data_IF_473832591712
#
_entry.id   IF_473832591712
#
_cell.length_a   1.000
_cell.length_b   1.000
_cell.length_c   1.000
_cell.angle_alpha   90.00
_cell.angle_beta   90.00
_cell.angle_gamma   90.00
#
_symmetry.space_group_name_H-M   'P 1'
#
loop_
_entity.id
_entity.type
_entity.pdbx_description
1 polymer ?
#
# COMPACT_ATOMS: atom_id res chain seq x y z
N UNK A 1 -5.11 -11.02 -30.42
CA UNK A 1 -5.25 -11.25 -29.18
C UNK A 1 -4.23 -9.65 -28.91
N UNK A 2 -4.65 -9.15 -27.79
CA UNK A 2 -3.86 -7.47 -27.37
C UNK A 2 -2.84 -8.06 -26.23
N UNK A 3 -1.30 -8.07 -26.19
CA UNK A 3 -0.73 -7.69 -25.30
C UNK A 3 -0.67 -7.08 -24.37
N UNK A 4 -0.29 -7.48 -23.24
CA UNK A 4 0.25 -6.76 -21.71
C UNK A 4 0.33 -5.09 -22.03
N UNK A 5 1.46 -5.31 -23.02
CA UNK A 5 1.97 -3.72 -23.30
C UNK A 5 1.00 -3.04 -24.07
N UNK A 6 0.42 -3.73 -25.16
CA UNK A 6 -1.29 -2.82 -25.67
C UNK A 6 -1.82 -2.48 -25.04
N UNK A 7 -2.47 -3.45 -24.24
CA UNK A 7 -3.29 -3.04 -22.75
C UNK A 7 -3.21 -1.79 -22.08
N UNK A 8 -1.49 -1.70 -21.48
CA UNK A 8 -0.92 -0.78 -20.95
C UNK A 8 -1.04 1.25 -21.59
N UNK A 9 -0.67 0.53 -22.64
CA UNK A 9 -0.37 1.58 -23.49
C UNK A 9 -1.67 2.67 -24.29
N UNK A 10 -2.80 1.66 -24.03
CA UNK A 10 -4.64 1.78 -24.71
C UNK A 10 -4.76 2.80 -23.07
N UNK A 11 -4.37 1.85 -21.95
CA UNK A 11 -4.77 2.71 -20.79
C UNK A 11 -4.15 4.06 -20.00
N UNK A 12 -2.67 4.14 -20.87
CA UNK A 12 -2.22 5.55 -20.96
C UNK A 12 -2.50 6.72 -21.15
N UNK A 13 -3.57 6.31 -22.88
CA UNK A 13 -3.86 7.46 -23.41
C UNK A 13 -5.75 7.75 -23.02
N UNK A 14 -6.21 6.61 -22.03
CA UNK A 14 -7.62 7.46 -22.04
C UNK A 14 -7.37 7.50 -20.40
N UNK A 15 -6.27 7.47 -19.26
CA UNK A 15 -6.55 7.31 -18.31
C UNK A 15 -5.47 8.16 -17.80
N UNK A 16 -5.98 10.12 -17.10
CA UNK A 16 -4.70 10.89 -16.89
C UNK A 16 -3.98 10.13 -15.81
N UNK A 17 -2.98 10.66 -15.42
CA UNK A 17 -2.20 10.46 -14.19
C UNK A 17 -1.49 11.33 -13.30
N UNK A 18 -1.26 11.46 -12.04
CA UNK A 18 -0.67 12.11 -11.30
C UNK A 18 0.17 11.37 -10.51
N UNK A 19 1.78 12.40 -10.59
CA UNK A 19 2.59 11.51 -9.93
C UNK A 19 2.01 11.92 -7.99
N UNK A 20 2.89 10.89 -6.99
CA UNK A 20 2.75 10.84 -5.84
C UNK A 20 2.50 12.56 -4.92
N UNK A 21 3.27 13.76 -5.73
CA UNK A 21 3.73 15.02 -5.01
C UNK A 21 2.66 15.40 -5.67
N UNK A 22 1.96 15.36 -6.71
CA UNK A 22 0.55 16.49 -7.15
C UNK A 22 -1.05 15.73 -6.49
N UNK A 23 -0.44 14.28 -6.24
CA UNK A 23 -2.08 13.89 -5.62
C UNK A 23 -1.84 14.76 -4.18
N UNK A 24 -0.32 14.65 -3.66
CA UNK A 24 -0.33 15.04 -2.66
C UNK A 24 -0.50 16.35 -2.12
N UNK A 25 -0.20 17.42 -3.27
CA UNK A 25 -0.54 18.98 -3.21
C UNK A 25 -1.99 19.26 -3.50
N UNK A 26 -2.50 18.24 -4.04
CA UNK A 26 -3.59 18.30 -4.90
C UNK A 26 -5.16 18.12 -3.34
N UNK A 27 -4.70 16.76 -2.66
CA UNK A 27 -5.27 16.84 -0.98
C UNK A 27 -5.20 18.07 -0.32
N UNK A 28 -4.24 18.62 -0.34
CA UNK A 28 -3.32 19.35 0.94
C UNK A 28 -4.20 20.98 -0.01
N UNK A 29 -4.67 21.04 -1.07
CA UNK A 29 -5.58 22.19 -1.67
C UNK A 29 -6.55 22.53 -0.93
N UNK A 30 -7.36 21.10 -0.89
CA UNK A 30 -8.49 20.92 -0.28
C UNK A 30 -9.37 20.42 -0.86
N UNK A 31 -8.66 19.41 -2.10
CA UNK A 31 -9.42 18.99 -3.27
C UNK A 31 -10.01 17.77 -2.15
N UNK A 32 -11.28 16.96 -2.22
CA UNK A 32 -11.39 15.95 -1.98
C UNK A 32 -12.11 14.55 -2.93
N UNK A 33 -11.08 13.95 -3.48
CA UNK A 33 -11.38 12.96 -4.17
C UNK A 33 -11.58 11.71 -3.54
N UNK A 34 -12.21 10.65 -4.13
CA UNK A 34 -11.78 9.25 -3.79
C UNK A 34 -10.86 8.57 -3.90
N UNK A 35 -9.78 8.61 -2.83
CA UNK A 35 -8.68 7.86 -2.76
C UNK A 35 -9.35 6.31 -2.73
N UNK A 36 -8.69 5.39 -4.13
CA UNK A 36 -9.02 4.19 -4.19
C UNK A 36 -7.93 3.12 -4.30
N UNK A 37 -7.46 2.57 -3.26
CA UNK A 37 -6.97 1.47 -2.90
C UNK A 37 -6.96 0.01 -3.98
N UNK A 38 -5.96 -0.50 -4.63
CA UNK A 38 -6.84 -1.71 -5.50
C UNK A 38 -6.01 -2.43 -5.40
N UNK A 39 -4.54 -2.29 -4.52
CA UNK A 39 -3.77 -3.45 -3.94
C UNK A 39 -4.74 -4.58 -2.90
N UNK A 40 -3.64 -5.49 -2.88
CA UNK A 40 -4.18 -6.71 -2.02
C UNK A 40 -4.29 -6.34 -0.53
N UNK A 41 -4.68 -6.88 0.64
CA UNK A 41 -5.15 -6.68 2.12
C UNK A 41 -4.06 -6.66 2.49
N UNK A 42 -3.41 -7.18 2.32
CA UNK A 42 -1.86 -7.43 3.68
C UNK A 42 -1.30 -6.38 2.91
N UNK A 43 -1.22 -5.98 1.74
CA UNK A 43 -0.21 -4.28 0.92
C UNK A 43 -0.79 -3.33 1.83
N UNK A 44 -2.41 -3.04 1.91
CA UNK A 44 -3.20 -1.69 2.30
C UNK A 44 -2.95 -1.92 3.63
N UNK A 45 -2.93 -3.33 4.26
CA UNK A 45 -2.62 -2.96 6.02
C UNK A 45 -1.57 -2.77 6.40
N UNK A 46 -0.45 -2.76 5.47
CA UNK A 46 0.79 -2.16 6.17
C UNK A 46 1.08 -1.24 5.87
N UNK A 47 0.20 -0.36 5.56
CA UNK A 47 -0.08 1.18 5.49
C UNK A 47 -0.92 1.67 4.31
N UNK A 48 -1.58 2.67 4.30
CA UNK A 48 -2.21 3.50 3.29
C UNK A 48 -2.76 4.87 3.14
N UNK A 49 -2.92 5.42 2.06
CA UNK A 49 -3.33 6.78 2.35
C UNK A 49 -4.65 6.73 3.24
N UNK A 50 -4.72 8.01 3.86
CA UNK A 50 -5.78 8.53 5.11
C UNK A 50 -6.95 8.25 4.30
N UNK A 51 -8.06 8.28 4.71
CA UNK A 51 -9.46 7.82 4.01
C UNK A 51 -9.85 7.01 2.67
N UNK A 52 -8.89 6.45 2.48
CA UNK A 52 -8.57 5.60 1.20
C UNK A 52 -10.28 4.23 1.36
N UNK A 53 -10.46 4.21 0.77
CA UNK A 53 -11.35 2.97 0.26
C UNK A 53 -10.45 2.00 -0.48
N UNK A 54 -10.55 1.00 0.69
CA UNK A 54 -9.95 -0.28 -0.20
C UNK A 54 -11.02 -1.35 -1.14
N UNK A 55 -10.41 -1.50 -2.16
CA UNK A 55 -11.41 -2.53 -3.04
C UNK A 55 -10.24 -3.45 -3.86
N UNK A 56 -9.82 -4.76 -2.88
CA UNK A 56 -8.74 -5.49 -4.44
C UNK A 56 -9.10 -5.27 -5.96
N UNK A 57 -8.06 -5.05 -6.52
CA UNK A 57 -8.42 -5.07 -8.16
C UNK A 57 -9.33 -6.07 -8.68
N UNK A 58 -8.92 -7.22 -8.25
CA UNK A 58 -10.37 -8.73 -8.53
C UNK A 58 -11.83 -8.56 -7.79
N UNK A 59 -12.17 -7.83 -7.39
CA UNK A 59 -12.91 -7.39 -6.51
C UNK A 59 -13.87 -5.84 -7.24
N UNK A 60 -12.84 -5.06 -7.84
CA UNK A 60 -13.52 -3.97 -8.12
C UNK A 60 -15.06 -3.38 -9.18
N UNK A 61 -15.32 -4.86 -10.10
CA UNK A 61 -16.21 -4.92 -10.65
C UNK A 61 -17.35 -4.94 -10.21
N UNK A 62 -17.05 -5.71 -8.76
CA UNK A 62 -18.55 -6.20 -7.76
C UNK A 62 -18.43 -5.10 -6.73
N UNK A 63 -17.73 -4.60 -6.55
CA UNK A 63 -17.44 -3.79 -5.39
C UNK A 63 -17.93 -2.15 -5.75
N UNK A 64 -17.20 -1.37 -6.75
CA UNK A 64 -16.94 -0.20 -6.85
C UNK A 64 -18.65 0.30 -6.75
N UNK A 65 -19.54 -0.03 -7.59
CA UNK A 65 -21.06 1.10 -7.54
C UNK A 65 -21.46 0.71 -6.13
N UNK A 66 -21.32 0.06 -4.85
CA UNK A 66 -21.72 0.37 -3.79
C UNK A 66 -20.77 0.84 -2.63
N UNK A 67 -19.35 0.65 -2.83
CA UNK A 67 -18.77 1.76 -2.36
C UNK A 67 -18.75 3.27 -2.54
N UNK A 68 -18.53 3.26 -4.22
CA UNK A 68 -18.38 4.86 -5.20
C UNK A 68 -19.37 5.21 -5.64
N UNK A 69 -20.89 5.24 -4.76
CA UNK A 69 -22.38 5.05 -6.19
C UNK A 69 -22.56 6.37 -6.73
N UNK A 70 -21.33 7.55 -6.27
CA UNK A 70 -21.41 8.84 -7.27
C UNK A 70 -20.37 8.66 -7.85
N UNK A 71 -21.21 8.52 -9.51
CA UNK A 71 -19.75 7.91 -10.44
C UNK A 71 -19.26 9.56 -11.18
N UNK A 72 -19.94 11.08 -10.99
CA UNK A 72 -19.55 11.71 -11.32
C UNK A 72 -18.22 12.23 -9.95
N UNK A 73 -17.95 11.73 -9.19
CA UNK A 73 -17.04 11.93 -8.05
C UNK A 73 -15.73 11.74 -8.66
N UNK A 74 -14.79 12.48 -8.65
CA UNK A 74 -13.08 12.07 -9.36
C UNK A 74 -12.42 11.00 -8.05
N UNK A 75 -11.97 10.31 -8.92
CA UNK A 75 -11.42 8.78 -8.31
C UNK A 75 -9.83 9.00 -8.85
N UNK A 76 -9.40 8.32 -7.45
CA UNK A 76 -7.61 8.68 -7.67
C UNK A 76 -7.56 7.48 -7.33
N UNK A 77 -6.91 6.41 -8.29
CA UNK A 77 -6.67 5.40 -8.08
C UNK A 77 -5.07 4.63 -7.40
N UNK A 78 -5.20 4.32 -6.81
CA UNK A 78 -3.61 3.73 -6.01
C UNK A 78 -3.51 2.11 -6.19
N UNK A 79 -2.00 1.98 -6.52
CA UNK A 79 -2.28 0.29 -6.32
C UNK A 79 -0.35 0.46 -5.81
N UNK A 80 0.48 -0.71 -6.08
CA UNK A 80 1.91 -0.76 -5.26
C UNK A 80 2.35 0.59 -6.10
N UNK A 81 2.46 0.74 -7.31
CA UNK A 81 3.23 0.76 -8.35
C UNK A 81 3.00 1.62 -9.64
N UNK A 82 1.55 2.05 -9.85
CA UNK A 82 0.90 2.84 -11.21
C UNK A 82 0.47 2.23 -11.68
N UNK A 83 0.71 0.52 -11.98
CA UNK A 83 0.48 -0.06 -13.38
C UNK A 83 -0.70 -0.71 -12.75
N UNK A 84 -1.33 -1.09 -12.20
CA UNK A 84 -2.47 -2.11 -11.89
C UNK A 84 -3.61 -0.87 -11.68
N UNK A 85 -3.35 0.71 -11.27
CA UNK A 85 -4.14 1.55 -11.14
C UNK A 85 -4.70 2.05 -12.21
N UNK A 86 -3.78 1.95 -13.39
CA UNK A 86 -4.53 2.41 -14.87
C UNK A 86 -5.36 1.71 -15.67
N UNK A 87 -5.24 -0.02 -15.24
CA UNK A 87 -5.85 -0.68 -15.68
C UNK A 87 -7.16 -1.32 -14.91
N UNK A 88 -7.12 -0.72 -13.46
CA UNK A 88 -8.43 -0.24 -13.11
C UNK A 88 -9.24 0.83 -12.99
N UNK A 89 -8.22 1.93 -13.66
CA UNK A 89 -9.08 3.09 -13.97
C UNK A 89 -9.81 3.13 -15.37
N UNK A 90 -9.48 2.31 -16.67
CA UNK A 90 -10.24 1.67 -17.43
C UNK A 90 -11.69 1.04 -17.21
N UNK A 91 -11.46 -0.13 -16.14
CA UNK A 91 -12.41 -0.63 -15.48
C UNK A 91 -13.67 0.21 -15.37
N UNK A 92 -13.42 1.55 -14.18
CA UNK A 92 -13.77 2.38 -13.94
C UNK A 92 -14.50 3.11 -14.76
N UNK A 93 -13.86 3.83 -15.36
CA UNK A 93 -14.30 4.81 -16.85
C UNK A 93 -15.56 3.61 -17.45
N UNK A 94 -14.80 2.25 -17.91
CA UNK A 94 -16.16 1.32 -18.67
C UNK A 94 -17.27 0.99 -18.11
N UNK A 95 -17.60 1.27 -16.55
CA UNK A 95 -18.65 1.33 -15.59
C UNK A 95 -19.30 2.56 -15.43
N UNK A 96 -18.49 3.71 -16.10
CA UNK A 96 -19.60 4.77 -16.47
C UNK A 96 -19.01 6.02 -15.25
N UNK A 97 -17.20 5.69 -14.59
CA UNK A 97 -17.37 6.52 -13.61
C UNK A 97 -16.21 7.84 -14.56
N UNK A 98 -16.91 9.11 -14.23
CA UNK A 98 -16.69 10.21 -15.11
C UNK A 98 -14.79 10.69 -15.20
N UNK A 99 -14.48 10.99 -13.82
CA UNK A 99 -13.44 11.23 -13.43
C UNK A 99 -12.62 10.55 -13.11
N UNK A 100 -10.97 9.60 -13.87
CA UNK A 100 -10.51 8.39 -13.06
C UNK A 100 -9.46 9.11 -13.74
N UNK A 101 -8.37 9.19 -12.41
CA UNK A 101 -7.11 9.20 -12.53
C UNK A 101 -6.43 7.98 -11.88
N UNK A 102 -4.96 7.68 -12.55
CA UNK A 102 -4.61 6.99 -12.02
C UNK A 102 -2.97 7.71 -11.17
N UNK A 103 -2.87 6.74 -9.91
CA UNK A 103 -1.19 7.81 -9.06
C UNK A 103 -0.27 7.22 -9.66
N UNK A 104 0.14 7.37 -10.49
CA UNK A 104 1.44 7.27 -10.95
C UNK A 104 2.91 7.44 -9.84
N UNK A 105 3.92 6.44 -10.12
CA UNK A 105 4.53 5.22 -8.35
C UNK A 105 4.10 4.82 -7.77
N UNK A 106 2.43 4.87 -7.03
CA UNK A 106 1.22 4.10 -6.67
C UNK A 106 2.16 4.98 -5.18
N UNK A 107 1.69 3.28 -4.25
CA UNK A 107 2.08 3.45 -2.55
C UNK A 107 3.47 3.48 -2.39
N UNK A 108 4.17 3.01 -3.22
CA UNK A 108 6.27 2.81 -2.99
C UNK A 108 6.05 3.77 -3.18
N UNK A 109 6.05 5.00 -3.89
CA UNK A 109 6.68 6.14 -4.04
C UNK A 109 5.91 7.28 -3.39
N UNK A 110 4.61 6.61 -2.52
CA UNK A 110 4.00 7.79 -1.22
C UNK A 110 5.19 7.37 -0.58
N UNK A 111 4.67 6.11 -0.27
CA UNK A 111 5.67 6.00 1.32
C UNK A 111 7.30 6.31 1.37
N UNK A 112 8.45 6.22 -0.05
CA UNK A 112 9.82 6.66 -0.50
C UNK A 112 9.76 8.12 -0.18
N UNK A 113 8.67 8.82 -0.73
CA UNK A 113 8.61 10.43 -0.37
C UNK A 113 8.20 10.86 1.14
N UNK A 114 7.77 9.95 2.51
CA UNK A 114 7.48 9.45 3.45
C UNK A 114 6.23 10.90 3.80
N UNK A 115 5.07 10.97 2.70
CA UNK A 115 3.98 11.39 2.72
C UNK A 115 3.13 10.96 3.74
N UNK A 116 2.14 11.70 4.24
CA UNK A 116 1.28 11.12 5.52
C UNK A 116 0.38 9.95 4.56
N UNK A 117 0.66 8.78 5.47
CA UNK A 117 0.12 7.60 5.60
C UNK A 117 -0.38 7.08 6.90
N UNK A 118 -1.68 6.28 6.76
CA UNK A 118 -2.72 5.46 7.73
C UNK A 118 -1.76 4.21 7.64
N UNK A 119 -0.25 3.93 9.00
CA UNK A 119 0.34 2.80 8.79
C UNK A 119 -0.78 2.29 10.37
N UNK A 120 -1.69 1.26 10.24
CA UNK A 120 -1.70 0.72 11.56
C UNK A 120 -0.73 0.10 12.45
N UNK A 121 -0.43 0.60 13.85
CA UNK A 121 0.18 -0.05 14.71
C UNK A 121 0.77 -1.57 14.54
N UNK A 122 2.36 -1.83 14.55
CA UNK A 122 2.56 -3.12 14.53
C UNK A 122 1.56 -3.76 14.88
N UNK A 123 1.29 -5.21 14.70
CA UNK A 123 0.37 -6.16 15.34
C UNK A 123 1.21 -5.96 16.77
N UNK A 124 0.44 -5.79 17.64
CA UNK A 124 1.22 -5.91 18.83
C UNK A 124 1.52 -7.52 18.98
N UNK A 125 2.95 -7.07 19.08
CA UNK A 125 3.47 -8.64 19.32
C UNK A 125 2.41 -9.99 20.48
N UNK A 126 1.68 -10.69 19.86
CA UNK A 126 1.18 -11.56 20.55
C UNK A 126 2.60 -12.50 20.76
N UNK A 127 3.51 -12.46 21.27
CA UNK A 127 4.55 -13.04 22.11
C UNK A 127 3.75 -12.47 23.68
N UNK A 128 3.61 -13.71 23.94
CA UNK A 128 3.06 -13.65 25.62
C UNK A 128 4.46 -12.41 26.00
N UNK A 129 3.84 -12.07 27.19
CA UNK A 129 5.10 -10.98 27.84
C UNK A 129 6.21 -11.77 27.74
N UNK A 130 7.04 -11.56 27.36
CA UNK A 130 8.65 -12.40 27.71
C UNK A 130 8.75 -11.65 29.49
N UNK A 131 8.21 -12.89 30.68
CA UNK A 131 8.22 -12.35 31.54
C UNK A 131 9.86 -11.74 31.75
N UNK A 132 10.06 -10.86 33.11
CA UNK A 132 11.53 -10.81 33.27
C UNK A 132 12.55 -11.68 33.40
N UNK A 133 11.72 -12.69 34.21
CA UNK A 133 12.15 -14.13 34.16
C UNK A 133 13.06 -14.83 33.26
N UNK A 134 12.05 -14.79 32.02
CA UNK A 134 12.88 -15.89 30.64
C UNK A 134 13.58 -14.86 29.80
N UNK A 135 13.20 -13.55 30.15
CA UNK A 135 14.30 -12.44 29.31
C UNK A 135 15.85 -12.98 30.29
N UNK A 136 16.03 -13.30 31.62
CA UNK A 136 17.20 -13.53 32.69
C UNK A 136 17.32 -14.92 32.47
N UNK A 137 16.76 -15.55 31.48
CA UNK A 137 17.13 -17.06 31.52
C UNK A 137 17.99 -16.89 30.03
N UNK A 138 17.64 -16.35 29.28
CA UNK A 138 18.05 -16.26 28.15
C UNK A 138 19.21 -15.39 27.72
N UNK A 139 19.64 -14.54 28.87
CA UNK A 139 20.24 -13.46 28.80
C UNK A 139 21.30 -14.55 29.35
N UNK A 140 21.57 -15.47 30.45
CA UNK A 140 22.66 -15.94 30.88
C UNK A 140 22.98 -17.25 30.10
N UNK A 141 22.03 -17.73 29.71
CA UNK A 141 22.52 -19.19 28.67
C UNK A 141 23.40 -18.07 27.62
N UNK A 142 23.12 -17.11 27.05
CA UNK A 142 23.96 -16.50 25.50
C UNK A 142 25.19 -15.85 26.55
N UNK A 143 25.19 -15.46 27.48
CA UNK A 143 27.05 -15.11 28.31
C UNK A 143 27.21 -16.40 28.73
N UNK A 144 26.67 -17.56 28.97
CA UNK A 144 27.12 -18.70 29.21
C UNK A 144 27.99 -19.44 28.00
N UNK A 145 26.99 -19.10 27.20
CA UNK A 145 27.46 -19.98 25.32
C UNK A 145 28.86 -18.61 24.81
N UNK A 146 28.68 -17.41 25.28
CA UNK A 146 29.17 -16.15 24.67
C UNK A 146 31.23 -16.42 25.36
N UNK A 147 30.82 -16.92 27.02
CA UNK A 147 32.11 -17.44 28.02
C UNK A 147 32.87 -18.79 27.37
N UNK A 148 31.94 -19.71 26.98
CA UNK A 148 32.58 -21.02 26.55
C UNK A 148 33.28 -21.00 25.19
N UNK A 149 32.50 -19.79 23.94
CA UNK A 149 33.36 -19.50 22.59
C UNK A 149 34.82 -18.67 23.00
N UNK A 150 34.81 -17.56 24.05
CA UNK A 150 35.96 -17.18 24.57
C UNK A 150 37.13 -17.78 24.68
N UNK A 151 36.95 -19.19 26.11
CA UNK A 151 37.29 -19.81 26.47
C UNK A 151 38.37 -20.77 25.18
N UNK A 152 37.80 -21.07 24.67
CA UNK A 152 38.34 -21.71 23.04
C UNK A 152 38.76 -20.96 22.53
N UNK A 153 38.54 -20.21 22.16
CA UNK A 153 39.21 -18.95 21.58
C UNK A 153 40.96 -18.44 21.64
N UNK A 154 41.00 -18.39 23.24
CA UNK A 154 42.26 -17.83 24.16
C UNK A 154 42.96 -19.79 24.11
N UNK A 155 42.52 -20.72 23.87
CA UNK A 155 43.36 -22.11 24.42
C UNK A 155 43.63 -22.16 22.45
N UNK A 156 43.64 -21.98 21.42
CA UNK A 156 43.89 -21.86 20.20
C UNK A 156 45.12 -20.75 19.72
#
# INVERSE_FOLDING_TARGET
>A
MKSRENLLDDARQNIPEMTVQEVHEYIEEGENPVLLDVRGLDEWERGHLKGSVHIPRGELEYQAESAIPDKSREVIVICAGGVRSLLAGETLKAMGYEKVISMDGGYGDWEDAHLPAEIPPPPEETGAPETPELLKEQIDHLEKVLAQKKTKLNDM
#
